data_IF_237048243197
#
_entry.id   IF_237048243197
#
_cell.length_a   1.000
_cell.length_b   1.000
_cell.length_c   1.000
_cell.angle_alpha   90.00
_cell.angle_beta   90.00
_cell.angle_gamma   90.00
#
_symmetry.space_group_name_H-M   'P 1'
#
loop_
_entity.id
_entity.type
_entity.pdbx_description
1 polymer ?
#
# COMPACT_ATOMS: atom_id res chain seq x y z
N UNK A 1 -44.26 18.58 -19.67
CA UNK A 1 -43.12 18.94 -20.45
C UNK A 1 -41.75 18.69 -19.32
N UNK A 2 -41.43 17.77 -19.47
CA UNK A 2 -39.86 17.82 -18.38
C UNK A 2 -38.86 18.32 -19.41
N UNK A 3 -38.20 18.46 -18.55
CA UNK A 3 -36.82 19.45 -19.14
C UNK A 3 -35.42 18.74 -18.66
N UNK A 4 -35.17 17.64 -19.74
CA UNK A 4 -33.98 17.39 -19.71
C UNK A 4 -32.88 17.43 -19.01
N UNK A 5 -32.77 16.45 -18.16
CA UNK A 5 -31.41 16.69 -17.20
C UNK A 5 -30.45 16.72 -17.48
N UNK A 6 -30.08 17.87 -17.62
CA UNK A 6 -28.40 17.82 -18.42
C UNK A 6 -27.73 17.37 -17.06
N UNK A 7 -25.95 16.82 -17.53
CA UNK A 7 -25.50 15.77 -16.94
C UNK A 7 -24.94 16.92 -15.50
N UNK A 8 -25.35 15.79 -14.24
CA UNK A 8 -25.23 16.42 -13.11
C UNK A 8 -24.20 16.02 -12.46
N UNK A 9 -23.44 16.67 -13.16
CA UNK A 9 -21.76 16.14 -12.52
C UNK A 9 -21.32 18.18 -12.62
N UNK A 10 -21.00 17.89 -10.78
CA UNK A 10 -20.49 19.40 -10.40
C UNK A 10 -18.74 18.84 -10.51
N UNK A 11 -18.39 19.51 -11.15
CA UNK A 11 -16.91 19.85 -11.60
C UNK A 11 -15.77 19.68 -10.69
N UNK A 12 -16.81 20.75 -9.63
CA UNK A 12 -15.55 20.65 -8.00
C UNK A 12 -15.92 19.24 -7.46
N UNK A 13 -16.78 18.23 -7.44
CA UNK A 13 -16.77 17.21 -6.83
C UNK A 13 -15.72 16.24 -7.60
N UNK A 14 -16.23 16.55 -8.87
CA UNK A 14 -14.81 15.44 -10.06
C UNK A 14 -13.39 15.49 -9.40
N UNK A 15 -13.48 16.79 -9.18
CA UNK A 15 -12.04 17.41 -9.04
C UNK A 15 -11.61 16.64 -7.64
N UNK A 16 -12.46 16.65 -6.94
CA UNK A 16 -12.06 16.13 -5.04
C UNK A 16 -12.01 14.75 -5.46
N UNK A 17 -12.64 14.55 -6.03
CA UNK A 17 -12.54 12.59 -6.45
C UNK A 17 -11.41 12.42 -6.78
N UNK A 18 -10.93 12.89 -8.12
CA UNK A 18 -9.33 12.56 -8.36
C UNK A 18 -8.50 12.90 -7.40
N UNK A 19 -8.41 14.10 -6.73
CA UNK A 19 -7.46 14.21 -5.91
C UNK A 19 -7.36 13.02 -4.18
N UNK A 20 -8.48 12.73 -3.95
CA UNK A 20 -8.75 11.27 -3.21
C UNK A 20 -8.08 10.21 -3.97
N UNK A 21 -8.12 9.94 -4.95
CA UNK A 21 -7.52 9.03 -5.77
C UNK A 21 -6.43 8.79 -6.13
N UNK A 22 -5.89 10.30 -6.32
CA UNK A 22 -4.26 10.23 -6.49
C UNK A 22 -3.32 10.21 -4.98
N UNK A 23 -4.06 10.86 -4.00
CA UNK A 23 -3.61 10.10 -2.31
C UNK A 23 -4.02 9.20 -1.97
N UNK A 24 -4.59 8.14 -2.29
CA UNK A 24 -4.94 6.81 -2.06
C UNK A 24 -3.94 5.89 -2.78
N UNK A 25 -3.48 5.96 -4.43
CA UNK A 25 -2.45 5.62 -4.78
C UNK A 25 -1.45 5.47 -4.61
N UNK A 26 -1.19 7.13 -4.11
CA UNK A 26 0.32 7.68 -2.97
C UNK A 26 0.92 6.29 -2.31
N UNK A 27 -0.71 6.55 -1.20
CA UNK A 27 -0.88 5.86 0.18
C UNK A 27 -0.90 4.16 0.16
N UNK A 28 -1.16 3.90 -1.32
CA UNK A 28 -1.19 2.35 -1.78
C UNK A 28 0.45 2.01 -1.95
N UNK A 29 1.23 2.75 -3.15
CA UNK A 29 2.52 2.27 -3.54
C UNK A 29 3.44 2.46 -2.13
N UNK A 30 3.25 3.45 -1.38
CA UNK A 30 4.01 3.63 0.36
C UNK A 30 3.66 2.24 0.82
N UNK A 31 2.77 1.99 0.94
CA UNK A 31 2.13 1.03 2.08
C UNK A 31 2.85 -0.51 1.37
N UNK A 32 2.82 -0.59 0.15
CA UNK A 32 3.66 -1.74 -0.70
C UNK A 32 5.16 -1.79 -0.76
N UNK A 33 5.73 -0.34 -0.89
CA UNK A 33 7.13 -0.50 -0.50
C UNK A 33 7.20 -0.92 1.29
N UNK A 34 6.84 -0.44 1.79
CA UNK A 34 6.89 -0.62 3.51
C UNK A 34 6.68 -2.11 3.52
N UNK A 35 5.57 -2.86 2.99
CA UNK A 35 5.70 -4.51 3.33
C UNK A 35 6.81 -4.83 2.41
N UNK A 36 7.50 -4.71 1.54
CA UNK A 36 8.73 -5.42 0.89
C UNK A 36 9.62 -5.11 1.64
N UNK A 37 10.33 -4.01 2.34
CA UNK A 37 11.47 -3.43 3.69
C UNK A 37 10.93 -4.28 4.52
N UNK A 38 9.99 -4.75 5.14
CA UNK A 38 9.48 -5.58 6.52
C UNK A 38 9.58 -6.86 5.68
N UNK A 39 9.16 -7.35 4.69
CA UNK A 39 9.70 -8.85 4.42
C UNK A 39 11.28 -9.21 4.29
N UNK A 40 11.83 -8.39 3.65
CA UNK A 40 13.17 -8.47 3.88
C UNK A 40 13.21 -8.25 5.04
N UNK A 41 13.95 -7.56 5.95
CA UNK A 41 14.56 -7.42 7.28
C UNK A 41 13.62 -8.66 7.99
N UNK A 42 12.35 -9.38 8.16
CA UNK A 42 12.16 -10.34 8.38
C UNK A 42 12.78 -11.55 7.91
N UNK A 43 12.80 -11.91 6.38
CA UNK A 43 13.77 -13.08 6.19
C UNK A 43 15.41 -12.88 6.70
N UNK A 44 15.92 -11.80 6.59
CA UNK A 44 17.26 -11.79 7.24
C UNK A 44 17.41 -12.08 8.93
N UNK A 45 15.74 -11.61 9.74
CA UNK A 45 16.22 -12.46 10.68
C UNK A 45 15.80 -13.53 11.02
N UNK A 46 14.91 -14.05 10.09
CA UNK A 46 14.74 -15.61 9.93
C UNK A 46 16.15 -16.47 9.75
N UNK A 47 16.72 -16.20 8.55
CA UNK A 47 18.31 -16.68 8.40
C UNK A 47 18.79 -16.71 9.56
N UNK A 48 18.91 -15.02 10.05
CA UNK A 48 20.32 -15.00 11.10
C UNK A 48 19.75 -16.22 12.92
N UNK A 49 18.46 -16.65 12.81
CA UNK A 49 17.70 -17.39 14.16
C UNK A 49 18.07 -18.79 13.66
N UNK A 50 18.07 -19.27 11.71
CA UNK A 50 17.90 -20.31 11.78
C UNK A 50 19.58 -21.00 11.56
N UNK A 51 20.45 -19.95 11.67
CA UNK A 51 22.04 -20.10 12.06
C UNK A 51 22.32 -20.14 13.08
N UNK A 52 21.53 -19.48 13.86
CA UNK A 52 22.38 -19.63 15.37
C UNK A 52 21.84 -20.66 16.44
N UNK A 53 20.44 -21.17 15.96
CA UNK A 53 19.85 -22.25 16.30
C UNK A 53 20.89 -23.72 15.35
N UNK A 54 20.93 -23.75 14.59
CA UNK A 54 21.76 -24.77 13.89
C UNK A 54 22.93 -24.47 14.45
N UNK A 55 23.85 -23.69 15.01
CA UNK A 55 25.10 -23.74 15.91
C UNK A 55 25.25 -24.28 17.04
N UNK A 56 24.24 -23.38 17.88
CA UNK A 56 23.75 -24.15 19.20
C UNK A 56 23.82 -25.79 19.57
N UNK A 57 22.96 -25.98 18.41
CA UNK A 57 22.59 -27.58 18.10
C UNK A 57 23.92 -28.27 17.68
N UNK A 58 24.79 -27.83 17.52
CA UNK A 58 26.27 -28.66 16.98
C UNK A 58 27.30 -28.39 18.11
N UNK A 59 26.91 -28.09 18.95
CA UNK A 59 27.74 -27.91 20.67
C UNK A 59 27.00 -28.63 21.34
#
# INVERSE_FOLDING_TARGET
MAAPLGPLSDPGAEKSLLKINQDLQSQLEKSKQDFRDLKEKFLISEATAYCLANQLQKY
#
